data_IF_379168367632
#
_entry.id   IF_379168367632
#
_cell.length_a   1.000
_cell.length_b   1.000
_cell.length_c   1.000
_cell.angle_alpha   90.00
_cell.angle_beta   90.00
_cell.angle_gamma   90.00
#
_symmetry.space_group_name_H-M   'P 1'
#
loop_
_entity.id
_entity.type
_entity.pdbx_description
1 polymer ?
#
# COMPACT_ATOMS: atom_id res chain seq x y z
N UNK A 1 -26.30 24.89 -6.46
CA UNK A 1 -25.50 25.42 -7.30
C UNK A 1 -24.81 26.08 -6.78
N UNK A 2 -23.50 25.38 -7.21
CA UNK A 2 -22.22 25.59 -6.16
C UNK A 2 -21.00 24.01 -6.48
N UNK A 3 -22.18 23.09 -6.49
CA UNK A 3 -21.40 21.81 -6.13
C UNK A 3 -20.38 21.67 -6.95
N UNK A 4 -19.02 20.84 -6.22
CA UNK A 4 -18.41 20.26 -7.58
C UNK A 4 -18.58 19.03 -7.46
N UNK A 5 -18.83 18.42 -8.99
CA UNK A 5 -18.89 16.64 -8.97
C UNK A 5 -17.68 16.36 -9.75
N UNK A 6 -17.70 14.83 -9.65
CA UNK A 6 -16.51 14.17 -10.17
C UNK A 6 -16.65 13.23 -10.48
N UNK A 7 -15.64 12.42 -11.08
CA UNK A 7 -15.84 10.73 -11.48
C UNK A 7 -14.27 10.28 -11.43
N UNK A 8 -13.97 9.43 -11.14
CA UNK A 8 -13.06 8.60 -11.40
C UNK A 8 -13.07 7.13 -12.25
N UNK A 9 -12.27 6.52 -12.50
CA UNK A 9 -11.79 5.39 -13.14
C UNK A 9 -10.66 4.98 -13.14
N UNK A 10 -10.72 3.27 -12.89
CA UNK A 10 -9.40 3.03 -12.69
C UNK A 10 -9.21 1.28 -13.52
N UNK A 11 -8.44 1.00 -14.13
CA UNK A 11 -8.94 -0.34 -15.63
C UNK A 11 -8.47 -0.90 -14.41
N UNK A 12 -8.92 -2.28 -14.21
CA UNK A 12 -8.46 -3.89 -13.67
C UNK A 12 -6.96 -4.18 -13.64
N UNK A 13 -6.75 -4.20 -15.36
CA UNK A 13 -5.37 -4.73 -15.31
C UNK A 13 -3.82 -3.85 -14.59
N UNK A 14 -4.42 -2.72 -14.50
CA UNK A 14 -3.28 -1.55 -13.53
C UNK A 14 -3.39 -2.19 -12.19
N UNK A 15 -4.46 -2.75 -11.83
CA UNK A 15 -4.69 -2.78 -10.32
C UNK A 15 -4.45 -4.34 -10.21
N UNK A 16 -4.51 -5.67 -10.85
CA UNK A 16 -3.78 -6.75 -10.86
C UNK A 16 -2.19 -6.58 -11.44
N UNK A 17 -1.39 -5.66 -11.69
CA UNK A 17 0.33 -5.22 -12.01
C UNK A 17 0.81 -4.43 -10.68
N UNK A 18 -0.36 -3.65 -10.14
CA UNK A 18 0.20 -3.08 -9.13
C UNK A 18 -0.06 -4.09 -7.84
N UNK A 19 -0.63 -4.98 -7.69
CA UNK A 19 -0.93 -5.91 -6.43
C UNK A 19 0.72 -7.17 -6.98
N UNK A 20 0.86 -7.31 -8.18
CA UNK A 20 1.68 -7.88 -8.74
C UNK A 20 3.19 -6.97 -8.17
N UNK A 21 3.40 -5.86 -8.38
CA UNK A 21 4.51 -5.14 -7.98
C UNK A 21 4.81 -5.00 -6.59
N UNK A 22 3.71 -5.04 -5.53
CA UNK A 22 3.71 -4.76 -4.11
C UNK A 22 4.26 -5.72 -3.69
N UNK A 23 3.80 -7.50 -4.06
CA UNK A 23 4.59 -8.60 -3.91
C UNK A 23 5.88 -8.93 -4.19
N UNK A 24 5.89 -8.33 -5.51
CA UNK A 24 7.52 -8.30 -5.72
C UNK A 24 8.40 -7.95 -4.80
N UNK A 25 8.03 -6.05 -4.44
CA UNK A 25 8.83 -5.46 -3.78
C UNK A 25 9.38 -5.81 -2.42
N UNK A 26 8.27 -6.61 -1.95
CA UNK A 26 8.19 -7.03 -0.42
C UNK A 26 8.95 -8.27 -0.60
N UNK A 27 8.60 -9.77 -1.81
CA UNK A 27 10.01 -10.67 -1.88
C UNK A 27 11.17 -9.99 -1.83
N UNK A 28 11.47 -8.89 -2.78
CA UNK A 28 13.06 -8.78 -3.06
C UNK A 28 13.13 -8.17 -1.51
N UNK A 29 12.44 -7.39 -0.87
CA UNK A 29 13.79 -6.95 0.58
C UNK A 29 14.83 -5.90 0.27
N UNK A 30 14.64 -5.42 -0.21
CA UNK A 30 15.95 -4.77 -0.76
C UNK A 30 17.03 -3.61 0.13
N UNK A 31 16.20 -3.68 1.43
CA UNK A 31 16.30 -2.70 2.37
C UNK A 31 18.30 -3.18 2.65
N UNK A 32 18.63 -1.83 2.98
CA UNK A 32 19.93 -2.19 3.92
C UNK A 32 20.16 -2.81 5.25
N UNK A 33 19.17 -2.84 6.17
CA UNK A 33 18.58 -3.36 6.70
C UNK A 33 17.42 -3.96 6.77
N UNK A 34 17.81 -5.80 6.76
CA UNK A 34 17.06 -6.28 6.28
C UNK A 34 16.75 -7.69 7.34
N UNK A 35 17.07 -8.03 8.51
CA UNK A 35 17.07 -8.99 9.31
C UNK A 35 15.64 -9.23 9.81
N UNK A 36 14.52 -8.21 9.67
CA UNK A 36 13.36 -8.90 9.81
C UNK A 36 12.56 -9.06 8.68
N UNK A 37 11.54 -9.60 8.13
CA UNK A 37 10.91 -9.30 7.18
C UNK A 37 10.04 -8.11 6.59
N UNK A 38 10.29 -8.09 5.56
CA UNK A 38 9.40 -6.46 5.28
C UNK A 38 8.07 -6.63 5.46
N UNK A 39 7.50 -5.70 5.40
CA UNK A 39 6.27 -5.68 5.85
C UNK A 39 5.33 -4.36 4.75
N UNK A 40 4.44 -4.71 3.95
CA UNK A 40 3.66 -4.38 2.78
C UNK A 40 2.55 -3.77 3.65
N UNK A 41 2.15 -2.94 3.60
CA UNK A 41 0.68 -2.32 3.65
C UNK A 41 -0.04 -1.65 2.86
N UNK A 42 -1.02 -2.13 2.13
CA UNK A 42 -1.81 -1.50 1.33
C UNK A 42 -2.93 -0.41 1.67
N UNK A 43 -2.76 0.31 1.71
CA UNK A 43 -3.54 1.75 2.67
C UNK A 43 -4.61 1.92 1.73
N UNK A 44 -6.03 1.17 2.02
CA UNK A 44 -7.39 1.45 1.77
C UNK A 44 -8.45 1.53 2.81
N UNK A 45 -8.94 2.70 2.51
CA UNK A 45 -10.39 3.06 3.84
C UNK A 45 -11.44 1.66 3.59
N UNK A 46 -11.85 1.54 4.55
CA UNK A 46 -13.09 1.14 4.36
C UNK A 46 -14.63 1.30 4.35
N UNK A 47 -13.98 3.15 4.54
CA UNK A 47 -15.48 3.60 4.56
C UNK A 47 -14.87 4.46 3.02
N UNK A 48 -14.43 4.21 2.23
CA UNK A 48 -14.63 4.71 0.95
C UNK A 48 -14.54 3.68 -0.29
N UNK A 49 -16.15 3.60 -0.78
CA UNK A 49 -16.75 3.03 -1.49
C UNK A 49 -15.28 2.57 -2.79
N UNK A 50 -14.55 3.55 -3.36
CA UNK A 50 -13.80 3.01 -3.95
C UNK A 50 -12.38 2.02 -3.70
N UNK A 51 -12.17 2.43 -2.68
CA UNK A 51 -10.95 1.64 -1.66
C UNK A 51 -12.04 0.00 -1.40
N UNK A 52 -13.11 0.39 -1.25
CA UNK A 52 -13.90 -1.21 -0.78
C UNK A 52 -13.58 -2.16 -2.02
N UNK A 53 -13.70 -1.35 -3.40
CA UNK A 53 -13.56 -1.94 -4.77
C UNK A 53 -12.56 -2.43 -5.10
N UNK A 54 -11.44 -1.75 -4.64
CA UNK A 54 -9.99 -2.01 -4.60
C UNK A 54 -9.39 -2.89 -3.13
N UNK A 55 -10.43 -3.42 -2.37
CA UNK A 55 -9.70 -4.42 -1.33
C UNK A 55 -10.07 -5.60 -1.90
N UNK A 56 -11.41 -6.03 -2.38
CA UNK A 56 -11.79 -6.89 -3.55
C UNK A 56 -10.86 -7.28 -4.35
N UNK A 57 -10.34 -6.43 -5.07
CA UNK A 57 -9.45 -7.01 -6.54
C UNK A 57 -8.00 -7.50 -5.93
N UNK A 58 -7.48 -6.86 -4.36
CA UNK A 58 -6.52 -6.91 -4.59
C UNK A 58 -6.48 -8.49 -3.31
N UNK A 59 -7.80 -8.51 -2.53
CA UNK A 59 -7.81 -9.86 -2.02
C UNK A 59 -7.98 -11.08 -3.27
N UNK A 60 -8.75 -10.83 -4.03
CA UNK A 60 -8.74 -11.74 -5.33
C UNK A 60 -7.01 -11.98 -6.02
N UNK A 61 -6.65 -11.07 -6.04
CA UNK A 61 -5.29 -11.24 -6.82
C UNK A 61 -4.13 -11.62 -6.19
N UNK A 62 -3.96 -11.44 -5.00
CA UNK A 62 -2.37 -11.56 -4.09
C UNK A 62 -2.86 -13.04 -3.80
N UNK A 63 -3.72 -14.34 -3.96
CA UNK A 63 -3.54 -15.76 -3.89
C UNK A 63 -2.87 -16.24 -5.50
N UNK A 64 -2.81 -15.10 -6.26
CA UNK A 64 -2.33 -15.13 -7.91
C UNK A 64 -0.66 -15.29 -7.84
N UNK A 65 -0.02 -15.01 -6.72
CA UNK A 65 1.40 -14.32 -6.47
C UNK A 65 1.78 -15.50 -5.51
N UNK A 66 3.04 -15.65 -4.85
CA UNK A 66 3.52 -16.16 -4.36
C UNK A 66 3.59 -15.12 -3.03
N UNK A 67 3.06 -15.59 -2.15
CA UNK A 67 2.82 -14.66 -0.67
C UNK A 67 3.70 -15.28 0.55
N UNK A 68 4.18 -16.63 0.38
CA UNK A 68 4.25 -17.58 1.56
C UNK A 68 6.01 -16.50 2.23
N UNK A 69 5.33 -16.55 3.67
CA UNK A 69 6.03 -15.71 4.51
C UNK A 69 6.61 -14.26 4.20
N UNK A 70 5.70 -14.00 3.43
CA UNK A 70 5.62 -12.57 3.39
C UNK A 70 4.71 -11.76 4.37
N UNK A 71 4.51 -10.39 4.90
CA UNK A 71 3.83 -10.12 5.61
C UNK A 71 2.82 -8.53 5.48
N UNK A 72 1.79 -8.71 4.26
CA UNK A 72 1.28 -8.59 3.57
C UNK A 72 0.08 -8.06 4.56
N UNK A 73 -0.45 -6.86 4.36
CA UNK A 73 -1.85 -6.61 4.99
C UNK A 73 -2.43 -5.21 4.35
N UNK A 74 -3.76 -5.01 4.71
CA UNK A 74 -4.87 -4.16 4.23
C UNK A 74 -5.28 -3.28 5.49
N UNK A 75 -5.21 -1.80 5.58
CA UNK A 75 -5.16 -1.06 6.62
C UNK A 75 -5.60 0.38 6.27
N UNK A 76 -6.71 0.97 6.91
CA UNK A 76 -7.01 2.27 6.68
C UNK A 76 -5.76 3.41 6.65
N UNK A 77 -6.09 4.23 5.84
CA UNK A 77 -4.41 4.94 5.90
C UNK A 77 -3.83 5.77 7.29
N UNK A 78 -5.21 6.28 7.92
CA UNK A 78 -4.83 6.81 9.22
C UNK A 78 -3.78 5.64 10.26
N UNK A 79 -4.44 4.27 10.17
CA UNK A 79 -3.84 3.08 11.15
C UNK A 79 -2.65 2.49 10.53
N UNK A 80 -2.75 2.65 8.86
CA UNK A 80 -1.15 2.30 8.03
C UNK A 80 -0.22 3.16 8.36
N UNK A 81 -0.23 4.72 8.52
CA UNK A 81 0.51 5.82 8.91
C UNK A 81 0.78 5.72 10.29
N UNK A 82 -0.18 5.38 11.24
CA UNK A 82 0.68 5.36 12.70
C UNK A 82 1.71 3.70 12.78
N UNK A 83 0.99 2.96 11.84
CA UNK A 83 1.80 1.58 12.39
C UNK A 83 3.67 2.07 11.52
N UNK A 84 3.51 2.72 9.99
CA UNK A 84 4.45 2.76 9.38
C UNK A 84 5.62 3.70 10.37
N UNK A 85 4.49 5.09 10.94
CA UNK A 85 6.00 5.81 11.44
C UNK A 85 6.30 5.26 12.98
N UNK A 86 5.71 4.61 13.79
CA UNK A 86 5.74 3.34 14.94
C UNK A 86 7.13 2.38 14.11
N UNK A 87 6.93 1.60 13.22
CA UNK A 87 8.17 0.96 12.57
C UNK A 87 9.40 1.72 12.42
N UNK A 88 8.94 2.53 11.62
CA UNK A 88 10.03 3.79 11.51
C UNK A 88 10.92 4.38 12.48
N UNK A 89 10.08 4.61 13.36
CA UNK A 89 10.96 4.72 14.98
C UNK A 89 11.80 3.42 15.37
N UNK A 90 11.20 2.61 15.32
CA UNK A 90 12.12 1.39 15.82
C UNK A 90 13.37 1.05 14.75
N UNK A 91 13.37 1.58 13.15
CA UNK A 91 14.40 1.61 12.48
C UNK A 91 13.80 0.11 11.63
N UNK A 92 12.65 0.14 11.52
CA UNK A 92 12.50 -1.35 10.44
C UNK A 92 11.11 -0.62 9.14
N UNK A 93 11.48 -0.98 8.05
CA UNK A 93 11.51 -0.85 7.03
C UNK A 93 10.11 -1.57 6.96
N UNK A 94 9.14 -0.57 6.15
CA UNK A 94 7.75 -0.53 5.69
C UNK A 94 7.19 -0.19 4.26
N UNK A 95 7.38 -1.30 3.40
CA UNK A 95 5.85 -0.68 1.86
C UNK A 95 4.74 -0.26 2.17
N UNK A 96 4.83 0.71 1.81
CA UNK A 96 3.35 2.15 1.70
C UNK A 96 3.44 1.91 0.34
N UNK A 97 1.72 0.74 0.24
CA UNK A 97 1.38 0.03 -1.49
C UNK A 97 -0.31 1.28 -1.28
N UNK A 98 -0.17 2.20 -1.99
CA UNK A 98 -1.11 3.18 -1.67
C UNK A 98 -1.72 3.30 -3.70
N UNK A 99 -3.00 4.02 -3.67
CA UNK A 99 -2.95 4.41 -4.48
C UNK A 99 -2.35 6.22 -5.36
N UNK A 100 -2.68 6.52 -6.51
CA UNK A 100 -2.12 7.59 -6.94
C UNK A 100 -2.23 8.92 -5.99
N UNK A 101 -3.01 9.15 -5.42
CA UNK A 101 -2.74 10.31 -4.60
C UNK A 101 -1.86 10.62 -3.14
N UNK A 102 -1.92 9.10 -2.64
CA UNK A 102 -1.01 8.97 -1.71
C UNK A 102 0.03 8.41 -1.83
N UNK A 103 0.26 8.15 -2.96
CA UNK A 103 1.94 8.15 -3.56
C UNK A 103 2.80 8.97 -3.53
N UNK A 104 2.01 10.85 -4.21
CA UNK A 104 2.50 11.54 -4.22
C UNK A 104 2.60 12.29 -3.34
N UNK A 105 1.96 12.16 -2.12
CA UNK A 105 2.10 12.90 -0.89
C UNK A 105 3.33 11.83 0.13
N UNK A 106 3.17 10.91 0.07
CA UNK A 106 4.28 9.76 0.82
C UNK A 106 5.47 9.86 -0.15
N UNK A 107 5.97 9.76 -1.10
CA UNK A 107 6.79 9.58 -1.83
C UNK A 107 7.44 11.05 -1.52
N UNK A 108 6.85 12.52 -1.60
CA UNK A 108 7.49 13.54 -0.77
C UNK A 108 7.93 13.37 0.67
N UNK A 109 6.48 13.19 1.39
CA UNK A 109 6.81 13.07 3.17
C UNK A 109 8.11 12.21 3.74
N UNK A 110 7.79 11.00 3.57
CA UNK A 110 9.06 10.05 4.50
C UNK A 110 10.56 10.26 3.74
N UNK A 111 11.04 9.94 2.48
CA UNK A 111 12.01 11.17 2.27
C UNK A 111 12.68 12.89 2.51
N UNK A 112 12.28 13.81 2.59
CA UNK A 112 11.97 14.57 3.57
C UNK A 112 12.61 14.52 5.04
N UNK A 113 11.84 13.21 5.49
CA UNK A 113 12.22 13.28 7.03
C UNK A 113 13.74 12.31 7.23
N UNK A 114 13.58 11.11 6.39
CA UNK A 114 14.71 9.92 6.22
C UNK A 114 15.89 10.78 6.11
#
# INVERSE_FOLDING_TARGET
KGDIWRACLTKDAPVKDWVKLAVKRCRANNFPKNDQPCKAIFWLDPCREHDVILMEKVRAYLPEFDTSGLDIQIMAPVQAMRLTCQRAKEGLNTITVTGNVLRDYLTDLFPILE
#
